data_IF_142633567715
#
_entry.id   IF_142633567715
#
_cell.length_a   1.000
_cell.length_b   1.000
_cell.length_c   1.000
_cell.angle_alpha   90.00
_cell.angle_beta   90.00
_cell.angle_gamma   90.00
#
_symmetry.space_group_name_H-M   'P 1'
#
loop_
_entity.id
_entity.type
_entity.pdbx_description
1 polymer ?
#
# COMPACT_ATOMS: atom_id res chain seq x y z
N UNK A 1 -9.81 -12.22 -2.50
CA UNK A 1 -8.95 -11.91 -3.01
C UNK A 1 -7.54 -11.68 -2.34
N UNK A 2 -6.04 -12.39 -2.72
CA UNK A 2 -5.02 -12.47 -1.83
C UNK A 2 -3.82 -12.19 -2.47
N UNK A 3 -3.20 -10.90 -1.98
CA UNK A 3 -1.57 -10.42 -2.73
C UNK A 3 -0.70 -11.94 -1.85
N UNK A 4 0.05 -11.96 -3.13
CA UNK A 4 1.25 -12.90 -2.65
C UNK A 4 2.64 -12.33 -3.05
N UNK A 5 2.75 -11.03 -3.78
CA UNK A 5 3.94 -10.43 -4.03
C UNK A 5 3.65 -10.13 -5.34
N UNK A 6 4.89 -9.80 -6.18
CA UNK A 6 4.94 -9.41 -7.86
C UNK A 6 6.51 -9.71 -8.39
N UNK A 7 6.78 -9.82 -9.21
CA UNK A 7 8.20 -10.01 -9.81
C UNK A 7 9.13 -9.01 -10.05
N UNK A 8 8.55 -7.82 -8.96
CA UNK A 8 9.32 -6.73 -8.70
C UNK A 8 9.14 -6.16 -7.23
N UNK A 9 8.69 -7.14 -6.82
CA UNK A 9 8.56 -6.75 -5.47
C UNK A 9 8.64 -7.99 -4.49
N UNK A 10 9.76 -8.49 -3.59
CA UNK A 10 9.43 -9.29 -2.65
C UNK A 10 9.29 -9.04 -1.54
N UNK A 11 7.99 -8.73 -0.91
CA UNK A 11 7.33 -9.23 0.24
C UNK A 11 7.63 -9.88 0.89
N UNK A 12 7.94 -9.88 2.43
CA UNK A 12 8.25 -10.44 3.56
C UNK A 12 7.23 -11.36 3.92
N UNK A 13 6.72 -12.57 4.52
CA UNK A 13 5.72 -13.24 4.41
C UNK A 13 4.94 -12.64 5.53
N UNK A 14 5.38 -11.81 6.45
CA UNK A 14 5.28 -10.81 7.61
C UNK A 14 3.93 -9.66 7.20
N UNK A 15 4.90 -9.19 5.90
CA UNK A 15 4.18 -8.22 5.05
C UNK A 15 2.66 -8.77 4.52
N UNK A 16 3.21 -9.96 3.77
CA UNK A 16 1.99 -10.40 2.67
C UNK A 16 0.70 -10.49 3.59
N UNK A 17 0.84 -11.62 4.93
CA UNK A 17 -0.10 -11.37 5.99
C UNK A 17 -0.67 -10.09 6.54
N UNK A 18 0.28 -9.48 6.52
CA UNK A 18 -0.55 -8.09 7.05
C UNK A 18 -1.38 -7.01 6.00
N UNK A 19 -1.11 -6.91 4.49
CA UNK A 19 -1.83 -7.16 3.60
C UNK A 19 -2.95 -7.61 3.63
N UNK A 20 -2.88 -9.24 3.32
CA UNK A 20 -3.96 -9.79 3.05
C UNK A 20 -5.13 -9.97 4.43
N UNK A 21 -4.76 -9.18 5.32
CA UNK A 21 -5.51 -8.92 6.72
C UNK A 21 -6.74 -7.72 6.45
N UNK A 22 -5.53 -6.63 6.43
CA UNK A 22 -6.07 -5.61 5.50
C UNK A 22 -7.48 -5.82 4.41
N UNK A 23 -6.93 -6.25 3.70
CA UNK A 23 -7.86 -6.65 2.25
C UNK A 23 -8.94 -6.92 3.04
N UNK A 24 -8.91 -8.32 3.77
CA UNK A 24 -9.71 -9.53 4.32
C UNK A 24 -10.94 -8.59 5.03
N UNK A 25 -10.33 -8.20 6.28
CA UNK A 25 -11.03 -7.55 7.97
C UNK A 25 -11.75 -5.65 6.53
N UNK A 26 -11.63 -5.37 5.92
CA UNK A 26 -11.60 -4.17 4.82
C UNK A 26 -11.09 -3.06 5.83
N UNK A 27 -10.22 -2.90 6.45
CA UNK A 27 -9.46 -2.63 7.38
C UNK A 27 -8.19 -1.47 6.74
N UNK A 28 -7.81 -0.01 7.28
CA UNK A 28 -6.86 0.56 6.53
C UNK A 28 -5.32 -0.26 7.39
N UNK A 29 -4.58 0.05 6.55
CA UNK A 29 -2.90 -0.54 6.72
C UNK A 29 -2.04 0.64 6.72
N UNK A 30 -1.44 0.75 7.70
CA UNK A 30 -0.34 1.55 8.53
C UNK A 30 1.01 1.00 8.14
N UNK A 31 2.03 1.86 7.21
CA UNK A 31 3.37 1.08 6.83
C UNK A 31 4.25 1.94 7.35
N UNK A 32 4.84 1.68 8.40
CA UNK A 32 6.13 2.54 9.14
C UNK A 32 7.65 1.67 8.45
N UNK A 33 8.78 2.70 8.29
CA UNK A 33 10.03 2.17 8.51
C UNK A 33 10.91 3.41 8.10
N UNK A 34 12.33 3.16 7.79
CA UNK A 34 12.98 3.89 7.18
C UNK A 34 12.74 4.44 5.60
N UNK A 35 13.24 5.38 5.69
CA UNK A 35 13.09 6.66 4.24
C UNK A 35 13.71 5.36 2.94
N UNK A 36 13.17 5.06 1.89
CA UNK A 36 13.79 4.09 0.93
C UNK A 36 13.57 2.51 0.92
N UNK A 37 13.23 2.42 2.28
CA UNK A 37 11.95 1.03 2.48
C UNK A 37 11.45 0.68 1.56
N UNK A 38 11.02 0.93 0.06
CA UNK A 38 9.81 0.45 -0.74
C UNK A 38 8.64 0.17 -0.16
N UNK A 39 7.70 1.37 0.65
CA UNK A 39 6.68 1.73 0.92
C UNK A 39 5.61 2.34 0.21
N UNK A 40 6.31 3.12 -0.74
CA UNK A 40 5.49 3.70 -2.01
C UNK A 40 5.25 2.84 -2.87
N UNK A 41 6.07 1.90 -3.19
CA UNK A 41 5.98 0.99 -4.24
C UNK A 41 5.12 0.25 -3.49
N UNK A 42 5.01 -0.66 -2.36
CA UNK A 42 4.14 -1.36 -2.34
C UNK A 42 2.88 -1.35 -2.17
N UNK A 43 2.42 0.00 -2.27
CA UNK A 43 1.11 0.60 -2.70
C UNK A 43 0.85 0.54 -4.12
N UNK A 44 1.68 0.17 -5.10
CA UNK A 44 1.74 0.17 -6.63
C UNK A 44 1.50 -1.53 -6.62
N UNK A 45 2.27 -2.43 -6.13
CA UNK A 45 2.46 -3.62 -6.18
C UNK A 45 1.16 -3.97 -6.02
N UNK A 46 0.70 -3.79 -4.43
CA UNK A 46 -0.61 -4.23 -3.69
C UNK A 46 -1.69 -3.96 -5.48
N UNK A 47 -1.57 -2.91 -5.76
CA UNK A 47 -2.65 -2.52 -6.37
C UNK A 47 -2.59 -3.26 -7.52
N UNK A 48 -1.10 -3.57 -8.16
CA UNK A 48 -1.35 -4.33 -9.00
C UNK A 48 -1.54 -5.69 -9.11
N UNK A 49 -0.97 -6.26 -7.79
CA UNK A 49 -1.61 -7.69 -7.45
C UNK A 49 -2.83 -7.48 -7.22
N UNK A 50 -3.55 -7.03 -6.68
CA UNK A 50 -5.05 -6.76 -6.89
C UNK A 50 -5.84 -6.24 -8.26
N UNK A 51 -5.45 -6.01 -8.80
CA UNK A 51 -6.03 -5.48 -10.08
C UNK A 51 -6.94 -4.39 -9.81
N UNK A 52 -6.60 -3.57 -8.57
CA UNK A 52 -7.47 -2.04 -8.83
C UNK A 52 -6.50 -0.80 -8.99
N UNK A 53 -7.54 0.26 -9.35
CA UNK A 53 -6.61 1.36 -10.10
C UNK A 53 -6.32 2.09 -8.45
N UNK A 54 -5.00 1.93 -8.32
CA UNK A 54 -4.27 2.96 -7.23
C UNK A 54 -4.42 4.52 -7.46
N UNK A 55 -5.08 4.85 -5.80
CA UNK A 55 -5.33 6.46 -5.93
C UNK A 55 -4.41 6.96 -4.87
N UNK A 56 -3.14 7.85 -5.36
CA UNK A 56 -2.03 8.04 -4.61
C UNK A 56 -2.84 10.12 -4.83
N UNK A 57 -2.40 9.80 -2.59
CA UNK A 57 -2.58 11.34 -2.37
C UNK A 57 -1.47 11.62 -1.78
N UNK A 58 -0.70 12.94 -1.87
CA UNK A 58 0.34 13.52 -1.33
C UNK A 58 -0.03 14.66 -0.28
N UNK A 59 -0.50 14.18 1.14
CA UNK A 59 -0.26 14.54 2.24
C UNK A 59 1.05 15.73 2.75
N UNK A 60 0.98 16.81 2.55
CA UNK A 60 2.08 17.91 3.31
C UNK A 60 1.27 18.63 4.72
N UNK A 61 2.00 18.84 5.53
CA UNK A 61 1.54 19.99 6.91
C UNK A 61 0.39 21.53 6.02
N UNK A 62 0.66 21.61 4.34
CA UNK A 62 -0.16 22.49 3.80
C UNK A 62 -1.03 21.71 2.85
N UNK A 63 -1.33 21.13 3.09
CA UNK A 63 -2.29 20.51 1.66
C UNK A 63 -3.44 20.65 2.40
N UNK A 64 -4.31 21.29 2.09
CA UNK A 64 -6.32 21.88 2.46
C UNK A 64 -6.64 20.84 1.86
N UNK A 65 -7.83 20.84 2.62
CA UNK A 65 -8.90 19.35 2.34
C UNK A 65 -9.71 19.52 1.35
N UNK A 66 -9.60 21.10 0.32
CA UNK A 66 -10.41 21.06 -0.84
C UNK A 66 -9.04 20.45 -2.25
N UNK A 67 -7.85 20.13 -1.72
CA UNK A 67 -6.78 20.10 -2.63
C UNK A 67 -6.98 18.03 -2.80
N UNK A 68 -7.95 17.14 -1.72
CA UNK A 68 -8.48 16.33 -1.85
C UNK A 68 -8.69 15.61 -3.29
N UNK A 69 -8.88 14.62 -2.87
CA UNK A 69 -9.30 13.54 -4.31
C UNK A 69 -11.02 13.57 -4.11
#
# INVERSE_FOLDING_TARGET
MKFEGTERYVATDDLRMAVNAAVTLARPLLIKGEPGTGKTMLAEEVALGLGKRLIQWHIKSTTKAQQGL
#
